data_IF_800143592906
#
_entry.id   IF_800143592906
#
_cell.length_a   1.000
_cell.length_b   1.000
_cell.length_c   1.000
_cell.angle_alpha   90.00
_cell.angle_beta   90.00
_cell.angle_gamma   90.00
#
_symmetry.space_group_name_H-M   'P 1'
#
loop_
_entity.id
_entity.type
_entity.pdbx_description
1 polymer ?
#
# COMPACT_ATOMS: atom_id res chain seq x y z
N UNK A 1 37.17 -13.87 -40.41
CA UNK A 1 36.80 -12.77 -41.13
C UNK A 1 36.27 -11.32 -40.33
N UNK A 2 37.34 -10.28 -40.78
CA UNK A 2 37.15 -9.52 -39.50
C UNK A 2 36.29 -8.25 -40.50
N UNK A 3 35.50 -8.00 -39.70
CA UNK A 3 34.47 -7.11 -39.96
C UNK A 3 35.07 -5.72 -39.86
N UNK A 4 35.61 -4.69 -40.55
CA UNK A 4 36.50 -3.55 -40.46
C UNK A 4 35.04 -2.78 -39.32
N UNK A 5 35.58 -2.15 -38.25
CA UNK A 5 35.33 -1.38 -37.85
C UNK A 5 35.49 0.51 -38.75
N UNK A 6 34.04 0.68 -39.49
CA UNK A 6 34.47 2.31 -39.59
C UNK A 6 35.03 3.34 -38.80
N UNK A 7 35.66 4.05 -38.94
CA UNK A 7 35.98 4.96 -37.98
C UNK A 7 35.02 5.67 -38.02
N UNK A 8 34.28 6.08 -36.85
CA UNK A 8 33.03 7.26 -36.59
C UNK A 8 34.03 8.92 -36.38
N UNK A 9 33.54 9.51 -37.40
CA UNK A 9 34.44 10.67 -37.57
C UNK A 9 33.54 11.80 -36.57
N UNK A 10 34.93 12.06 -35.70
CA UNK A 10 34.45 13.13 -34.75
C UNK A 10 33.46 13.97 -34.99
N UNK A 11 32.47 14.21 -34.39
CA UNK A 11 32.31 15.75 -34.64
C UNK A 11 32.95 16.86 -34.47
N UNK A 12 33.17 17.46 -35.26
CA UNK A 12 34.24 18.43 -35.43
C UNK A 12 33.19 19.06 -34.79
N UNK A 13 33.02 19.73 -33.59
CA UNK A 13 32.85 21.51 -32.72
C UNK A 13 34.14 22.09 -33.43
N UNK A 14 33.56 22.65 -34.17
CA UNK A 14 34.87 23.95 -34.34
C UNK A 14 35.63 24.42 -33.87
N UNK A 15 36.08 23.85 -32.66
CA UNK A 15 37.70 25.09 -31.91
C UNK A 15 38.41 25.07 -32.98
N UNK A 16 38.29 26.23 -33.57
CA UNK A 16 39.20 27.05 -34.05
C UNK A 16 40.37 26.91 -33.77
N UNK A 17 41.42 26.19 -34.40
CA UNK A 17 42.88 26.15 -33.98
C UNK A 17 43.31 27.54 -34.74
N UNK A 18 43.76 28.63 -33.72
CA UNK A 18 44.57 29.90 -34.14
C UNK A 18 46.01 28.95 -35.12
N UNK A 19 45.64 29.60 -36.40
CA UNK A 19 46.80 29.59 -37.13
C UNK A 19 47.26 31.38 -36.80
N UNK A 20 48.28 31.81 -36.99
CA UNK A 20 49.11 32.85 -36.47
C UNK A 20 48.94 33.73 -37.84
N UNK A 21 48.04 34.13 -38.17
CA UNK A 21 48.29 35.55 -38.51
C UNK A 21 47.37 36.84 -38.00
N UNK A 22 47.38 37.63 -37.59
CA UNK A 22 47.26 38.99 -37.31
C UNK A 22 45.49 39.05 -37.96
N UNK A 23 44.68 38.84 -37.17
CA UNK A 23 43.58 39.75 -37.51
C UNK A 23 42.79 40.01 -35.86
N UNK A 24 42.87 41.58 -36.04
CA UNK A 24 42.17 42.04 -34.32
C UNK A 24 40.79 41.94 -34.58
N UNK A 25 39.77 41.51 -33.44
CA UNK A 25 38.70 41.98 -33.67
C UNK A 25 37.95 40.52 -33.96
N UNK A 26 37.46 39.69 -33.48
CA UNK A 26 36.35 38.70 -33.13
C UNK A 26 36.00 38.84 -32.20
N UNK A 27 34.48 38.60 -31.61
CA UNK A 27 33.39 38.52 -30.33
C UNK A 27 33.67 37.02 -30.72
N UNK A 28 34.26 36.28 -29.52
CA UNK A 28 33.24 35.09 -29.33
C UNK A 28 31.97 35.08 -29.25
N UNK A 29 31.38 34.89 -30.74
CA UNK A 29 29.98 34.30 -30.72
C UNK A 29 30.09 32.85 -30.14
N UNK A 30 29.22 32.55 -28.88
CA UNK A 30 28.29 31.41 -28.63
C UNK A 30 27.61 31.20 -29.69
N UNK A 31 27.62 30.74 -31.04
CA UNK A 31 26.57 30.06 -31.47
C UNK A 31 25.18 29.13 -30.59
N UNK A 32 24.33 29.95 -30.47
CA UNK A 32 23.55 28.71 -30.15
C UNK A 32 22.93 27.80 -31.19
N UNK A 33 22.96 26.34 -30.52
CA UNK A 33 21.81 25.85 -31.41
C UNK A 33 20.57 26.13 -31.98
N UNK A 34 20.57 26.42 -33.83
CA UNK A 34 19.51 26.35 -34.08
C UNK A 34 18.54 25.29 -34.26
N UNK A 35 17.09 25.12 -34.02
CA UNK A 35 16.29 24.42 -33.82
C UNK A 35 16.43 23.18 -34.96
N UNK A 36 16.75 23.30 -35.80
CA UNK A 36 17.28 22.64 -37.10
C UNK A 36 18.55 21.38 -36.57
N UNK A 37 19.30 22.03 -35.83
CA UNK A 37 20.88 21.60 -35.46
C UNK A 37 20.33 20.40 -34.31
N UNK A 38 19.17 21.10 -33.37
CA UNK A 38 18.78 20.30 -32.34
C UNK A 38 17.88 18.97 -32.16
N UNK A 39 17.52 19.19 -33.97
CA UNK A 39 16.31 18.01 -34.53
C UNK A 39 17.30 16.77 -35.10
N UNK A 40 18.26 17.63 -35.63
CA UNK A 40 19.29 16.63 -36.03
C UNK A 40 20.24 16.13 -35.04
N UNK A 41 20.74 16.21 -34.11
CA UNK A 41 21.18 15.63 -33.00
C UNK A 41 20.27 14.95 -32.32
N UNK A 42 19.13 14.94 -32.26
CA UNK A 42 17.82 14.34 -31.64
C UNK A 42 17.87 13.27 -32.13
N UNK A 43 17.97 12.96 -33.71
CA UNK A 43 17.86 12.01 -34.69
C UNK A 43 18.82 11.57 -34.87
N UNK A 44 19.87 11.65 -34.92
CA UNK A 44 21.09 10.70 -34.97
C UNK A 44 21.29 9.92 -33.32
N UNK A 45 21.06 10.96 -32.62
CA UNK A 45 21.22 10.46 -31.29
C UNK A 45 20.38 8.73 -31.14
N UNK A 46 18.71 9.07 -31.49
CA UNK A 46 17.90 8.03 -31.95
C UNK A 46 18.72 6.94 -32.31
N UNK A 47 19.66 6.98 -33.24
CA UNK A 47 20.07 5.70 -34.63
C UNK A 47 20.83 5.17 -33.70
N UNK A 48 21.65 5.72 -32.61
CA UNK A 48 22.66 5.11 -31.91
C UNK A 48 22.16 3.78 -31.02
N UNK A 49 23.64 2.86 -31.10
CA UNK A 49 22.76 2.10 -30.00
C UNK A 49 23.01 2.25 -28.65
N UNK A 50 22.46 1.11 -27.65
CA UNK A 50 22.30 1.86 -26.55
C UNK A 50 23.97 1.70 -25.14
N UNK A 51 24.65 1.54 -25.79
CA UNK A 51 25.89 1.34 -25.67
C UNK A 51 26.47 3.00 -26.31
N UNK A 52 26.70 3.36 -27.41
CA UNK A 52 26.80 4.23 -28.23
C UNK A 52 26.00 5.63 -27.74
N UNK A 53 25.02 5.49 -27.00
CA UNK A 53 23.76 6.00 -26.92
C UNK A 53 24.59 6.48 -25.07
N UNK A 54 25.20 5.65 -23.88
CA UNK A 54 25.57 5.21 -22.85
C UNK A 54 26.76 6.25 -22.86
N UNK A 55 27.66 5.74 -23.96
CA UNK A 55 29.11 6.74 -24.34
C UNK A 55 29.32 8.32 -24.54
N UNK A 56 28.00 8.51 -25.06
CA UNK A 56 27.69 9.89 -25.38
C UNK A 56 27.30 10.81 -24.64
N UNK A 57 26.44 9.90 -23.69
CA UNK A 57 25.87 10.68 -21.95
C UNK A 57 26.85 10.56 -21.28
N UNK A 58 28.14 9.78 -21.28
CA UNK A 58 28.92 9.96 -20.48
C UNK A 58 30.30 10.91 -20.51
N UNK A 59 30.45 11.15 -21.90
CA UNK A 59 31.36 12.13 -22.76
C UNK A 59 31.22 13.84 -22.62
N UNK A 60 29.30 13.84 -22.35
CA UNK A 60 28.80 14.94 -22.38
C UNK A 60 29.15 15.18 -21.11
N UNK A 61 29.95 14.34 -20.02
CA UNK A 61 30.17 15.01 -18.59
C UNK A 61 29.03 16.12 -18.00
N UNK A 62 27.92 15.24 -18.02
CA UNK A 62 26.18 16.22 -17.84
C UNK A 62 26.65 16.37 -16.11
N UNK A 63 27.28 15.89 -15.35
CA UNK A 63 27.24 16.76 -13.72
C UNK A 63 27.94 18.13 -14.16
N UNK A 64 28.79 18.64 -14.66
CA UNK A 64 29.64 19.54 -15.16
C UNK A 64 28.64 20.86 -16.10
N UNK A 65 27.77 20.11 -16.85
CA UNK A 65 26.95 20.99 -17.81
C UNK A 65 25.58 21.27 -17.01
N UNK A 66 24.61 20.64 -15.98
CA UNK A 66 23.54 20.69 -15.69
C UNK A 66 24.06 21.36 -14.13
N UNK A 67 23.17 22.15 -13.34
CA UNK A 67 23.24 22.54 -11.94
C UNK A 67 22.45 21.06 -11.44
N UNK A 68 22.40 20.85 -10.12
CA UNK A 68 22.67 19.32 -9.64
C UNK A 68 20.69 19.40 -9.39
N UNK A 69 20.08 20.60 -9.71
CA UNK A 69 18.33 20.56 -9.84
C UNK A 69 17.94 19.96 -11.42
N UNK A 70 18.75 20.50 -12.20
CA UNK A 70 18.56 20.06 -13.69
C UNK A 70 18.81 18.76 -13.29
N UNK A 71 20.15 18.26 -12.98
CA UNK A 71 20.35 16.41 -13.57
C UNK A 71 19.31 15.85 -12.90
N UNK A 72 19.35 15.74 -11.42
CA UNK A 72 17.55 15.09 -10.54
C UNK A 72 16.38 15.56 -11.57
N UNK A 73 16.04 16.43 -12.36
CA UNK A 73 15.09 16.57 -13.11
C UNK A 73 15.35 15.94 -14.66
N UNK A 74 16.05 15.71 -14.64
CA UNK A 74 16.73 15.06 -15.93
C UNK A 74 16.43 13.35 -15.71
N UNK A 75 16.81 12.99 -14.67
CA UNK A 75 16.80 11.47 -13.80
C UNK A 75 15.57 11.39 -13.80
N UNK A 76 14.23 12.17 -13.28
CA UNK A 76 13.35 12.06 -13.26
C UNK A 76 12.19 11.86 -14.58
N UNK A 77 12.87 12.01 -15.75
CA UNK A 77 12.63 12.06 -16.83
C UNK A 77 12.39 10.78 -17.60
N UNK A 78 14.10 10.13 -17.07
CA UNK A 78 14.19 8.66 -17.66
C UNK A 78 13.86 7.88 -16.98
N UNK A 79 13.75 7.92 -15.42
CA UNK A 79 13.22 7.05 -14.89
C UNK A 79 12.49 7.81 -13.67
N UNK A 80 11.30 7.66 -13.40
CA UNK A 80 10.32 8.56 -12.55
C UNK A 80 10.22 7.29 -11.18
N UNK A 81 10.67 6.20 -11.19
CA UNK A 81 10.86 5.45 -9.33
C UNK A 81 12.54 5.17 -9.53
N UNK A 82 13.23 5.87 -10.45
CA UNK A 82 14.72 5.37 -9.42
C UNK A 82 14.95 5.82 -8.34
N UNK A 83 14.36 6.83 -7.29
CA UNK A 83 14.70 6.81 -5.88
C UNK A 83 14.58 5.78 -5.00
N UNK A 84 13.16 4.49 -5.41
CA UNK A 84 12.94 3.26 -4.97
C UNK A 84 14.22 2.23 -4.89
N UNK A 85 14.81 2.12 -5.53
CA UNK A 85 15.81 0.47 -5.96
C UNK A 85 16.40 0.08 -5.22
N UNK A 86 17.13 1.48 -3.85
CA UNK A 86 17.74 1.04 -2.92
C UNK A 86 16.58 0.63 -2.13
N UNK A 87 15.31 1.12 -2.17
CA UNK A 87 14.60 0.53 -0.91
C UNK A 87 13.85 -0.85 -1.22
N UNK A 88 13.69 -1.15 -2.01
CA UNK A 88 13.27 -2.21 -2.87
C UNK A 88 13.49 -3.59 -2.51
N UNK A 89 15.38 -3.40 -3.10
CA UNK A 89 16.45 -4.55 -2.73
C UNK A 89 16.46 -4.82 -1.13
N UNK A 90 16.31 -3.55 -0.51
CA UNK A 90 16.66 -3.94 1.26
C UNK A 90 15.35 -4.61 1.27
N UNK A 91 13.89 -4.45 1.08
CA UNK A 91 13.13 -4.62 1.52
C UNK A 91 12.83 -6.17 0.84
N UNK A 92 13.21 -6.88 -0.04
CA UNK A 92 13.34 -8.08 -0.20
C UNK A 92 14.83 -8.66 -0.28
N UNK A 93 15.84 -8.47 0.11
CA UNK A 93 16.52 -9.14 0.09
C UNK A 93 17.86 -8.95 1.61
N UNK A 94 17.29 -7.89 2.22
CA UNK A 94 17.77 -7.64 3.59
C UNK A 94 17.41 -8.52 4.53
N UNK A 95 18.35 -8.89 5.32
CA UNK A 95 18.53 -10.00 6.74
C UNK A 95 17.24 -8.66 7.56
N UNK A 96 17.56 -7.63 7.52
CA UNK A 96 16.72 -6.81 8.42
C UNK A 96 15.59 -6.70 8.42
N UNK A 97 14.74 -6.37 7.04
CA UNK A 97 13.67 -6.52 6.26
C UNK A 97 12.59 -7.60 6.80
N UNK A 98 13.43 -8.68 7.01
CA UNK A 98 13.45 -9.96 7.20
C UNK A 98 12.79 -10.16 8.72
N UNK A 99 14.00 -10.19 9.70
CA UNK A 99 13.73 -9.89 10.73
C UNK A 99 12.86 -9.08 11.51
N UNK A 100 12.74 -7.90 11.03
CA UNK A 100 11.64 -6.88 11.17
C UNK A 100 10.62 -7.26 11.03
N UNK A 101 9.85 -7.75 10.14
CA UNK A 101 8.70 -8.60 9.91
C UNK A 101 8.84 -10.23 10.40
N UNK A 102 9.05 -10.37 11.30
CA UNK A 102 8.96 -11.99 11.34
C UNK A 102 8.71 -11.33 13.17
N UNK A 103 9.49 -10.13 13.67
CA UNK A 103 9.61 -9.45 14.95
C UNK A 103 8.12 -9.09 15.07
N UNK A 104 7.64 -8.05 13.88
CA UNK A 104 6.54 -7.80 14.15
C UNK A 104 4.80 -8.78 14.49
N UNK A 105 5.12 -9.77 13.40
CA UNK A 105 4.19 -11.38 13.89
C UNK A 105 4.10 -11.81 15.03
N UNK A 106 5.89 -12.13 15.79
CA UNK A 106 6.35 -12.51 16.83
C UNK A 106 5.29 -11.95 18.28
N UNK A 107 5.58 -10.33 17.69
CA UNK A 107 4.55 -9.17 18.79
C UNK A 107 3.16 -9.14 18.41
N UNK A 108 2.58 -9.66 17.11
CA UNK A 108 1.15 -10.01 17.05
C UNK A 108 0.49 -11.24 17.71
N UNK A 109 1.47 -11.99 17.82
CA UNK A 109 0.88 -13.54 18.54
C UNK A 109 1.03 -12.94 20.06
N UNK A 110 2.18 -12.42 20.78
CA UNK A 110 2.35 -11.99 22.17
C UNK A 110 1.01 -10.71 22.28
N UNK A 111 0.77 -10.07 21.59
CA UNK A 111 -0.13 -9.35 21.65
C UNK A 111 -1.62 -9.66 21.67
N UNK A 112 -1.78 -10.76 20.74
CA UNK A 112 -2.95 -11.92 20.57
C UNK A 112 -3.71 -11.84 21.98
N UNK A 113 -2.35 -13.11 22.45
CA UNK A 113 -2.86 -13.52 23.87
C UNK A 113 -2.97 -12.49 25.18
N UNK A 114 -2.08 -11.40 25.35
CA UNK A 114 -2.97 -10.38 26.09
C UNK A 114 -4.44 -9.99 25.87
N UNK A 115 -4.37 -10.28 25.03
CA UNK A 115 -5.86 -9.03 24.50
C UNK A 115 -7.07 -10.68 24.97
N UNK A 116 -6.39 -11.84 24.53
CA UNK A 116 -7.25 -12.66 25.35
C UNK A 116 -7.27 -12.86 26.94
N UNK A 117 -5.93 -12.67 27.47
CA UNK A 117 -5.80 -12.57 28.54
C UNK A 117 -6.77 -11.49 29.46
N UNK A 118 -7.18 -10.05 28.88
CA UNK A 118 -7.56 -8.92 29.40
C UNK A 118 -9.62 -9.64 30.13
N UNK A 119 -9.49 -8.79 31.12
CA UNK A 119 -10.88 -9.48 31.58
C UNK A 119 -11.99 -8.54 31.02
N UNK A 120 -12.14 -7.59 30.78
CA UNK A 120 -12.77 -7.10 29.69
C UNK A 120 -12.81 -7.64 28.65
N UNK A 121 -11.90 -8.21 27.27
CA UNK A 121 -12.10 -8.63 26.37
C UNK A 121 -12.51 -9.87 26.84
N UNK A 122 -12.37 -10.80 27.50
CA UNK A 122 -12.85 -11.95 27.87
C UNK A 122 -14.74 -11.97 27.94
N UNK A 123 -15.17 -10.78 29.17
CA UNK A 123 -16.64 -10.82 29.08
C UNK A 123 -17.16 -10.55 27.86
N UNK A 124 -16.19 -9.84 26.32
CA UNK A 124 -16.62 -9.02 25.63
C UNK A 124 -16.78 -10.31 24.10
N UNK A 125 -15.62 -11.00 24.45
CA UNK A 125 -15.55 -12.41 23.54
C UNK A 125 -15.24 -13.69 23.57
N UNK A 126 -15.75 -14.31 22.89
CA UNK A 126 -15.91 -15.90 22.71
C UNK A 126 -14.28 -15.99 22.14
N UNK A 127 -13.11 -16.43 23.08
CA UNK A 127 -12.20 -17.23 22.82
C UNK A 127 -12.48 -18.47 22.97
N UNK A 128 -13.26 -19.02 23.20
CA UNK A 128 -13.34 -21.02 23.23
C UNK A 128 -12.54 -21.73 22.44
N UNK A 129 -12.18 -22.84 23.08
CA UNK A 129 -11.21 -23.98 22.14
C UNK A 129 -12.24 -24.68 20.86
N UNK A 130 -13.47 -24.13 21.02
CA UNK A 130 -14.39 -25.32 19.97
C UNK A 130 -14.11 -24.31 18.84
N UNK A 131 -13.66 -23.17 18.97
CA UNK A 131 -13.74 -21.72 17.60
C UNK A 131 -12.21 -22.26 17.09
N UNK A 132 -11.58 -24.08 17.10
CA UNK A 132 -10.38 -23.94 16.50
C UNK A 132 -11.08 -24.23 14.93
N UNK A 133 -10.88 -22.60 14.44
CA UNK A 133 -11.21 -22.39 12.87
C UNK A 133 -10.56 -23.55 11.50
N UNK A 134 -9.45 -23.38 11.89
CA UNK A 134 -8.02 -24.54 11.29
C UNK A 134 -8.64 -25.51 11.39
N UNK A 135 -9.74 -26.50 12.24
CA UNK A 135 -10.11 -27.48 12.16
C UNK A 135 -11.34 -27.72 12.05
N UNK A 136 -12.25 -26.78 12.51
CA UNK A 136 -13.84 -26.76 12.37
C UNK A 136 -14.15 -26.38 10.58
N UNK A 137 -13.55 -25.85 10.11
CA UNK A 137 -13.55 -25.26 8.99
C UNK A 137 -15.28 -24.26 8.78
N UNK A 138 -15.20 -23.78 9.52
CA UNK A 138 -16.71 -22.82 9.54
C UNK A 138 -16.52 -22.48 11.05
N UNK A 139 -17.57 -20.89 10.94
CA UNK A 139 -17.89 -20.14 11.95
C UNK A 139 -18.85 -19.79 12.90
N UNK A 140 -19.47 -20.23 13.65
CA UNK A 140 -20.45 -20.56 14.04
C UNK A 140 -21.10 -19.10 15.37
N UNK A 141 -22.13 -19.50 15.62
CA UNK A 141 -22.63 -18.14 16.11
C UNK A 141 -22.04 -18.29 17.87
N UNK A 142 -21.54 -17.00 18.15
CA UNK A 142 -21.24 -16.62 19.75
C UNK A 142 -22.14 -17.24 20.50
N UNK A 143 -21.64 -17.26 21.91
CA UNK A 143 -22.83 -17.08 23.06
C UNK A 143 -23.62 -15.45 22.93
N UNK A 144 -24.82 -15.93 23.50
CA UNK A 144 -25.64 -14.49 23.22
C UNK A 144 -24.96 -12.94 23.52
N UNK A 145 -24.42 -12.98 24.59
CA UNK A 145 -23.60 -12.22 24.57
C UNK A 145 -22.41 -11.53 23.76
N UNK A 146 -21.67 -12.41 23.58
CA UNK A 146 -20.22 -12.58 22.67
C UNK A 146 -20.52 -11.90 21.49
N UNK A 147 -19.12 -11.46 21.38
CA UNK A 147 -18.91 -11.64 19.81
C UNK A 147 -17.79 -12.39 19.28
N UNK A 148 -17.62 -13.29 18.20
CA UNK A 148 -16.17 -13.81 17.57
C UNK A 148 -15.49 -12.27 17.39
N UNK A 149 -13.80 -12.67 18.53
CA UNK A 149 -12.93 -11.89 18.17
C UNK A 149 -12.40 -11.73 16.46
N UNK A 150 -12.63 -10.62 15.91
CA UNK A 150 -11.92 -10.31 14.42
C UNK A 150 -10.19 -9.82 14.90
N UNK A 151 -9.69 -10.29 13.67
CA UNK A 151 -8.29 -9.78 13.19
C UNK A 151 -7.90 -9.37 12.13
N UNK A 152 -8.09 -8.25 11.84
CA UNK A 152 -8.03 -7.02 10.30
C UNK A 152 -6.49 -7.37 9.61
N UNK A 153 -6.76 -7.73 8.49
CA UNK A 153 -5.13 -7.80 8.30
C UNK A 153 -5.35 -6.57 6.95
N UNK A 154 -4.51 -6.38 6.24
CA UNK A 154 -3.95 -5.84 5.09
C UNK A 154 -3.41 -7.07 4.27
N UNK A 155 -3.61 -6.98 3.04
CA UNK A 155 -2.52 -8.20 2.31
C UNK A 155 -1.60 -7.71 1.35
N UNK A 156 -1.58 -7.00 1.22
CA UNK A 156 -0.54 -6.41 0.03
C UNK A 156 0.85 -6.11 1.28
N UNK A 157 2.12 -6.31 1.21
CA UNK A 157 3.12 -6.53 1.97
C UNK A 157 2.71 -6.81 3.48
N UNK A 158 1.80 -7.14 3.61
CA UNK A 158 1.08 -7.51 4.88
C UNK A 158 1.09 -9.11 4.79
N UNK A 159 0.29 -9.59 4.59
CA UNK A 159 0.07 -11.25 3.97
C UNK A 159 0.97 -11.19 2.89
N UNK A 160 0.95 -11.00 1.62
CA UNK A 160 1.38 -11.50 0.56
C UNK A 160 2.57 -10.09 0.35
N UNK A 161 3.11 -11.04 0.08
CA UNK A 161 4.58 -10.18 -0.82
C UNK A 161 4.52 -9.60 -2.28
N UNK A 162 4.56 -8.70 -2.45
CA UNK A 162 4.53 -7.78 -3.70
C UNK A 162 6.08 -7.94 -4.86
N UNK A 163 6.91 -8.73 -3.93
CA UNK A 163 8.60 -8.38 -4.95
C UNK A 163 8.83 -8.33 -6.26
N UNK A 164 8.02 -9.26 -6.51
CA UNK A 164 8.34 -9.58 -7.95
C UNK A 164 7.58 -8.31 -9.29
N UNK A 165 6.23 -7.89 -8.33
CA UNK A 165 5.51 -6.64 -9.20
C UNK A 165 6.69 -5.33 -9.01
N UNK A 166 6.95 -5.23 -7.67
CA UNK A 166 7.57 -4.34 -7.46
C UNK A 166 8.95 -3.91 -8.32
N UNK A 167 9.86 -4.89 -8.28
CA UNK A 167 10.82 -5.43 -9.07
C UNK A 167 10.69 -4.71 -10.37
N UNK A 168 9.75 -5.75 -11.38
CA UNK A 168 9.84 -5.38 -12.42
C UNK A 168 8.99 -4.45 -12.52
N UNK A 169 8.59 -3.33 -11.60
CA UNK A 169 7.97 -1.94 -11.85
C UNK A 169 9.43 -1.26 -11.92
N UNK A 170 10.61 -1.81 -11.66
CA UNK A 170 11.50 -0.67 -11.37
C UNK A 170 12.40 -1.15 -12.63
N UNK A 171 12.17 -2.28 -13.66
CA UNK A 171 12.56 -2.39 -14.89
C UNK A 171 12.65 -2.52 -15.55
N UNK A 172 10.65 -1.77 -15.68
CA UNK A 172 9.93 -2.24 -16.71
C UNK A 172 9.08 -0.79 -17.20
N UNK A 173 9.83 0.77 -16.62
CA UNK A 173 10.00 2.27 -16.41
C UNK A 173 8.35 2.41 -15.58
N UNK A 174 8.06 1.29 -14.62
CA UNK A 174 7.70 1.95 -13.49
C UNK A 174 6.12 1.25 -13.05
N UNK A 175 5.36 1.30 -11.69
CA UNK A 175 4.40 0.85 -11.11
C UNK A 175 3.21 0.85 -12.64
N UNK A 176 2.46 -0.04 -12.67
CA UNK A 176 1.09 -0.11 -13.00
C UNK A 176 -0.18 -1.32 -12.42
N UNK A 177 -1.28 -0.37 -11.91
CA UNK A 177 -2.25 -1.57 -11.79
C UNK A 177 -2.67 -2.58 -12.56
N UNK A 178 -2.23 -2.67 -13.71
CA UNK A 178 -3.02 -3.74 -14.93
C UNK A 178 -2.03 -4.86 -14.46
N UNK A 179 -0.28 -4.51 -14.49
CA UNK A 179 0.49 -5.18 -14.38
C UNK A 179 0.85 -6.28 -13.22
N UNK A 180 0.37 -5.54 -11.98
CA UNK A 180 0.11 -5.77 -10.68
C UNK A 180 -0.97 -6.85 -10.77
N UNK A 181 -2.65 -6.47 -11.04
CA UNK A 181 -3.59 -7.11 -11.42
C UNK A 181 -2.98 -8.50 -12.04
N UNK A 182 -2.68 -8.44 -12.79
CA UNK A 182 -1.86 -9.71 -14.13
C UNK A 182 -0.94 -10.96 -12.95
N UNK A 183 -0.45 -10.40 -12.60
CA UNK A 183 0.91 -10.68 -11.26
C UNK A 183 -0.46 -11.55 -10.34
N UNK A 184 -1.24 -10.44 -9.25
CA UNK A 184 -2.17 -11.52 -8.45
C UNK A 184 -2.92 -12.17 -8.98
N UNK A 185 -3.44 -12.39 -10.36
CA UNK A 185 -3.90 -13.82 -10.85
C UNK A 185 -3.03 -14.78 -11.13
N UNK A 186 -2.22 -14.64 -11.21
CA UNK A 186 -1.03 -15.82 -11.14
C UNK A 186 -1.56 -16.74 -9.39
N UNK A 187 -1.65 -16.54 -8.78
CA UNK A 187 -1.75 -16.75 -7.52
C UNK A 187 -0.07 -17.36 -6.82
N UNK A 188 1.27 -16.97 -7.00
CA UNK A 188 1.95 -17.16 -6.62
C UNK A 188 3.13 -16.36 -6.24
N UNK A 189 2.47 -15.72 -5.17
CA UNK A 189 2.88 -14.42 -4.24
C UNK A 189 3.23 -15.20 -3.06
N UNK A 190 4.76 -14.74 -2.48
CA UNK A 190 5.21 -15.59 -1.11
C UNK A 190 4.68 -14.84 -0.05
N UNK A 191 4.22 -15.83 1.03
CA UNK A 191 4.13 -14.92 2.21
C UNK A 191 4.80 -13.75 2.14
N UNK A 192 4.70 -12.83 3.40
CA UNK A 192 5.47 -12.24 4.19
C UNK A 192 5.69 -13.15 5.53
N UNK A 193 7.25 -12.79 5.79
CA UNK A 193 7.41 -14.06 6.62
C UNK A 193 7.01 -13.84 7.57
N UNK A 194 6.50 -14.80 8.87
CA UNK A 194 5.70 -14.84 9.88
C UNK A 194 4.28 -14.73 10.32
N UNK A 195 3.81 -14.04 8.21
CA UNK A 195 1.90 -13.91 8.24
C UNK A 195 1.44 -15.64 8.89
N UNK A 196 1.78 -16.25 8.11
CA UNK A 196 0.77 -17.38 8.00
C UNK A 196 1.48 -18.19 9.68
N UNK A 197 1.73 -18.30 10.13
CA UNK A 197 2.03 -18.80 11.21
C UNK A 197 1.14 -17.85 12.35
N UNK A 198 1.17 -16.55 12.19
CA UNK A 198 -0.03 -15.58 12.91
C UNK A 198 -1.28 -15.97 12.50
N UNK A 199 -1.65 -16.27 11.63
CA UNK A 199 -3.13 -16.27 11.00
C UNK A 199 -3.70 -17.62 11.40
N UNK A 200 -2.64 -18.64 11.38
CA UNK A 200 -3.37 -20.15 11.60
C UNK A 200 -3.48 -20.17 13.16
N UNK A 201 -2.28 -19.30 14.10
CA UNK A 201 -2.25 -19.02 15.64
C UNK A 201 -3.69 -18.52 15.62
N UNK A 202 -4.53 -17.33 15.22
CA UNK A 202 -5.53 -16.74 15.60
C UNK A 202 -6.50 -16.95 15.71
N UNK A 203 -6.47 -18.13 14.04
CA UNK A 203 -7.60 -19.16 13.71
C UNK A 203 -7.90 -20.03 14.28
N UNK A 204 -7.09 -20.68 15.33
CA UNK A 204 -6.63 -21.82 16.03
C UNK A 204 -7.17 -21.24 17.63
N UNK A 205 -7.07 -20.14 17.97
CA UNK A 205 -7.31 -19.61 19.11
C UNK A 205 -8.64 -18.82 19.18
N UNK A 206 -9.65 -18.91 18.60
CA UNK A 206 -11.06 -18.29 18.40
C UNK A 206 -11.12 -17.42 17.34
N UNK A 207 -10.05 -16.43 17.29
CA UNK A 207 -10.38 -15.44 16.36
C UNK A 207 -10.27 -15.54 14.55
N UNK A 208 -11.28 -14.84 14.38
CA UNK A 208 -11.35 -14.83 12.78
C UNK A 208 -10.62 -13.80 11.99
N UNK A 209 -9.51 -14.10 11.40
CA UNK A 209 -9.33 -13.50 10.47
C UNK A 209 -9.68 -12.92 9.50
N UNK A 210 -9.72 -11.53 8.85
CA UNK A 210 -10.46 -11.21 7.60
C UNK A 210 -9.70 -9.92 7.22
N UNK A 211 -9.71 -10.46 5.54
CA UNK A 211 -8.68 -9.49 5.23
C UNK A 211 -9.31 -8.38 4.09
N UNK A 212 -8.67 -6.73 5.09
CA UNK A 212 -9.33 -5.31 4.25
C UNK A 212 -8.21 -5.13 3.85
N UNK A 213 -8.28 -5.52 2.43
CA UNK A 213 -7.29 -4.68 1.35
C UNK A 213 -7.81 -3.61 0.36
N UNK A 214 -6.78 -3.08 -0.13
CA UNK A 214 -6.97 -2.06 -1.35
C UNK A 214 -7.02 -3.00 -2.54
N UNK A 215 -6.57 -4.27 -2.78
CA UNK A 215 -6.91 -4.96 -3.74
C UNK A 215 -8.58 -5.05 -3.95
N UNK A 216 -8.48 -4.96 -5.59
CA UNK A 216 -10.27 -4.95 -6.27
C UNK A 216 -10.77 -6.53 -6.00
N UNK A 217 -12.20 -6.05 -5.68
CA UNK A 217 -12.68 -7.85 -5.54
C UNK A 217 -14.00 -7.82 -6.37
N UNK A 218 -13.28 -8.34 -7.61
CA UNK A 218 -13.63 -9.12 -8.30
C UNK A 218 -14.03 -10.32 -7.82
N UNK A 219 -14.45 -11.24 -9.18
CA UNK A 219 -14.61 -12.97 -8.47
C UNK A 219 -13.69 -13.12 -8.93
N UNK A 220 -13.22 -12.93 -10.10
CA UNK A 220 -11.47 -14.07 -10.58
C UNK A 220 -10.34 -13.05 -9.39
N UNK A 221 -10.26 -12.20 -9.05
CA UNK A 221 -9.54 -11.60 -8.06
C UNK A 221 -9.44 -11.67 -6.70
N UNK A 222 -10.58 -12.41 -5.94
CA UNK A 222 -10.93 -12.60 -4.45
C UNK A 222 -10.58 -14.11 -4.66
N UNK A 223 -11.17 -15.47 -5.69
CA UNK A 223 -10.95 -16.44 -6.47
C UNK A 223 -8.78 -16.72 -6.28
N UNK A 224 -8.47 -15.98 -7.14
CA UNK A 224 -6.60 -15.91 -7.15
C UNK A 224 -6.27 -15.53 -5.42
N UNK A 225 -6.33 -14.71 -4.75
CA UNK A 225 -5.97 -14.11 -3.45
C UNK A 225 -6.41 -15.76 -2.42
N UNK A 226 -7.95 -16.14 -3.01
CA UNK A 226 -7.90 -17.00 -1.90
C UNK A 226 -7.35 -18.11 -2.41
N UNK A 227 -6.81 -18.41 -3.40
CA UNK A 227 -5.64 -19.71 -3.90
C UNK A 227 -4.44 -19.32 -3.38
N UNK A 228 -3.87 -18.47 -3.74
CA UNK A 228 -2.55 -17.66 -3.16
C UNK A 228 -2.45 -18.28 -1.52
N UNK A 229 -3.50 -18.14 -0.57
CA UNK A 229 -3.47 -17.64 0.83
C UNK A 229 -3.49 -19.60 0.76
N UNK A 230 -3.95 -20.16 0.39
CA UNK A 230 -3.95 -22.00 0.43
C UNK A 230 -2.56 -22.64 0.06
N UNK A 231 -2.30 -21.70 -0.99
CA UNK A 231 -0.87 -22.21 -1.24
C UNK A 231 0.25 -22.16 -0.44
N UNK A 232 0.55 -20.80 0.11
CA UNK A 232 1.09 -20.49 1.68
C UNK A 232 0.86 -20.93 2.48
N UNK A 233 0.10 -21.82 2.68
CA UNK A 233 -0.27 -22.76 4.37
C UNK A 233 -1.10 -21.87 5.30
N UNK A 234 -2.21 -21.16 4.80
CA UNK A 234 -3.31 -20.56 6.01
C UNK A 234 -4.18 -22.29 5.65
N UNK A 235 -4.63 -22.61 6.79
CA UNK A 235 -5.72 -23.39 6.84
C UNK A 235 -7.26 -23.59 6.50
N UNK A 236 -7.69 -22.07 6.89
CA UNK A 236 -9.08 -21.87 7.09
C UNK A 236 -9.46 -20.91 6.21
N UNK A 237 -9.68 -20.44 5.06
CA UNK A 237 -10.50 -19.60 4.32
C UNK A 237 -11.46 -19.97 3.77
N UNK A 238 -12.31 -19.02 4.08
CA UNK A 238 -13.69 -18.68 3.76
C UNK A 238 -14.20 -17.37 2.72
N UNK A 239 -15.27 -17.08 1.65
CA UNK A 239 -15.75 -16.31 1.36
C UNK A 239 -16.20 -14.84 1.95
N UNK A 240 -16.49 -14.64 3.34
CA UNK A 240 -16.42 -13.37 3.89
C UNK A 240 -15.67 -12.80 4.65
N UNK A 241 -14.14 -13.63 4.34
CA UNK A 241 -12.88 -13.32 4.96
C UNK A 241 -12.50 -12.18 4.52
N UNK A 242 -13.27 -11.88 3.15
CA UNK A 242 -12.61 -11.24 2.27
C UNK A 242 -13.34 -9.67 2.32
N UNK A 243 -12.84 -8.68 3.09
CA UNK A 243 -13.00 -7.31 2.58
C UNK A 243 -12.35 -6.52 1.80
N UNK A 244 -12.13 -6.68 0.77
CA UNK A 244 -11.36 -6.19 -0.01
C UNK A 244 -12.19 -4.48 -0.94
N UNK A 245 -11.09 -3.46 -1.65
CA UNK A 245 -11.94 -2.84 -2.13
C UNK A 245 -13.36 -2.88 -3.08
N UNK A 246 -14.29 -2.83 -3.07
CA UNK A 246 -15.98 -3.03 -3.20
C UNK A 246 -16.52 -3.91 -2.85
N UNK A 247 -16.07 -4.56 -1.38
CA UNK A 247 -16.86 -4.85 -0.13
C UNK A 247 -18.25 -3.69 0.38
N UNK A 248 -19.15 -3.55 0.50
CA UNK A 248 -20.56 -2.52 1.09
C UNK A 248 -20.87 -3.03 2.18
N UNK A 249 -20.62 -2.39 2.92
CA UNK A 249 -21.19 -3.35 4.66
C UNK A 249 -22.44 -2.77 4.75
N UNK A 250 -22.63 -1.40 4.54
CA UNK A 250 -23.37 -0.68 4.38
C UNK A 250 -24.59 -0.15 2.94
N UNK A 251 -26.22 -0.76 2.95
CA UNK A 251 -27.03 -0.47 1.78
C UNK A 251 -26.54 1.05 1.47
N UNK A 252 -26.99 1.40 0.37
CA UNK A 252 -27.08 2.51 -0.47
C UNK A 252 -28.47 2.94 -0.98
N UNK A 253 -28.44 4.36 -1.29
CA UNK A 253 -29.49 4.69 -2.00
C UNK A 253 -29.58 4.38 -3.38
N UNK A 254 -28.74 3.39 -3.93
CA UNK A 254 -29.33 2.96 -5.18
C UNK A 254 -28.70 1.96 -5.28
N UNK A 255 -28.54 0.81 -4.07
CA UNK A 255 -27.98 -0.26 -4.11
C UNK A 255 -29.15 -1.56 -5.14
N UNK A 256 -30.31 -0.95 -5.48
CA UNK A 256 -30.64 -1.64 -6.53
C UNK A 256 -30.14 -1.48 -8.20
N UNK A 257 -29.50 -0.36 -8.54
CA UNK A 257 -28.56 -0.16 -9.73
C UNK A 257 -26.96 -0.51 -9.67
N UNK A 258 -26.85 -0.97 -8.45
CA UNK A 258 -25.55 -1.27 -8.11
C UNK A 258 -25.21 -2.61 -7.95
N UNK A 259 -26.09 -3.86 -8.57
CA UNK A 259 -26.28 -5.34 -8.45
C UNK A 259 -25.17 -5.45 -9.54
N UNK A 260 -24.16 -6.75 -9.66
CA UNK A 260 -22.95 -7.28 -9.96
C UNK A 260 -23.40 -7.03 -11.44
N UNK A 261 -24.76 -7.71 -11.61
CA UNK A 261 -25.53 -8.25 -13.39
C UNK A 261 -25.30 -7.35 -14.14
N UNK A 262 -25.88 -5.69 -13.62
CA UNK A 262 -26.00 -4.23 -14.00
C UNK A 262 -25.06 -3.53 -14.25
N UNK A 263 -23.92 -4.06 -13.17
CA UNK A 263 -22.29 -3.32 -13.51
C UNK A 263 -21.66 -3.92 -14.10
N UNK A 264 -21.69 -5.44 -14.81
CA UNK A 264 -20.67 -6.17 -15.34
C UNK A 264 -20.60 -5.50 -16.52
N UNK A 265 -21.20 -4.77 -17.47
CA UNK A 265 -21.33 -4.51 -18.48
C UNK A 265 -20.85 -2.91 -18.84
N UNK A 266 -20.86 -2.26 -17.77
CA UNK A 266 -20.83 -0.79 -17.74
C UNK A 266 -19.14 -0.25 -18.25
N UNK A 267 -19.55 0.85 -18.97
CA UNK A 267 -17.99 1.77 -18.84
C UNK A 267 -17.70 2.37 -17.58
N UNK A 268 -16.63 2.78 -17.68
CA UNK A 268 -15.53 3.74 -16.48
C UNK A 268 -16.66 4.82 -15.79
N UNK A 269 -17.37 6.03 -17.37
CA UNK A 269 -18.10 6.90 -17.31
C UNK A 269 -19.51 6.34 -16.25
N UNK A 270 -20.20 5.42 -16.90
CA UNK A 270 -20.98 5.51 -15.97
C UNK A 270 -20.88 4.69 -15.24
N UNK A 271 -20.21 3.54 -14.75
CA UNK A 271 -19.69 3.28 -13.26
C UNK A 271 -19.30 5.07 -12.72
N UNK A 272 -18.49 5.11 -12.94
CA UNK A 272 -18.10 7.00 -12.70
C UNK A 272 -19.87 7.29 -12.14
N UNK A 273 -20.28 7.81 -12.82
CA UNK A 273 -21.45 8.38 -12.83
C UNK A 273 -22.45 7.73 -11.85
N UNK A 274 -22.87 6.48 -11.30
CA UNK A 274 -23.02 5.80 -10.37
C UNK A 274 -22.51 6.08 -8.95
N UNK A 275 -21.02 6.26 -9.02
CA UNK A 275 -20.40 6.59 -7.88
C UNK A 275 -20.14 7.90 -7.15
N UNK A 276 -20.72 8.63 -8.41
CA UNK A 276 -20.92 10.30 -7.75
C UNK A 276 -22.17 10.00 -7.21
N UNK A 277 -23.62 9.53 -7.26
CA UNK A 277 -24.81 9.88 -6.66
C UNK A 277 -24.87 8.84 -5.33
N UNK A 278 -23.95 7.71 -5.28
CA UNK A 278 -23.86 6.86 -3.91
C UNK A 278 -23.60 7.56 -2.71
N UNK A 279 -24.81 6.81 -1.94
CA UNK A 279 -24.84 7.47 -0.21
C UNK A 279 -25.57 6.07 0.59
N UNK A 280 -24.09 5.97 1.06
CA UNK A 280 -24.43 5.25 2.53
C UNK A 280 -25.47 5.18 3.63
N UNK A 281 -26.67 4.39 3.81
CA UNK A 281 -27.51 4.51 4.65
C UNK A 281 -26.30 3.87 5.96
N UNK A 282 -27.60 4.07 6.94
CA UNK A 282 -27.38 3.14 8.46
C UNK A 282 -27.63 1.94 8.35
N UNK A 283 -28.49 1.04 7.33
CA UNK A 283 -28.77 -0.18 6.88
C UNK A 283 -27.76 -0.71 6.27
N UNK A 284 -27.66 -2.14 6.91
CA UNK A 284 -26.57 -3.80 6.60
C UNK A 284 -27.06 -4.23 5.38
N UNK A 285 -26.31 -4.43 4.57
CA UNK A 285 -26.28 -5.77 3.82
C UNK A 285 -26.08 -6.38 4.26
N UNK A 286 -26.46 -8.03 3.47
CA UNK A 286 -26.48 -9.12 3.97
C UNK A 286 -25.36 -10.17 3.73
N UNK A 287 -24.81 -9.76 2.50
CA UNK A 287 -23.26 -9.81 2.06
C UNK A 287 -22.79 -9.16 1.54
N UNK A 288 -21.88 -8.28 2.12
CA UNK A 288 -21.11 -7.18 2.08
C UNK A 288 -20.31 -7.51 1.28
N UNK A 289 -19.13 -8.98 1.72
CA UNK A 289 -18.03 -9.36 0.77
C UNK A 289 -18.38 -9.87 -0.72
N UNK A 290 -20.09 -10.09 -1.12
CA UNK A 290 -20.28 -9.92 -2.28
C UNK A 290 -19.15 -9.66 -3.61
N UNK A 291 -18.37 -10.51 -4.40
CA UNK A 291 -17.53 -10.09 -5.35
C UNK A 291 -17.90 -9.39 -6.86
N UNK A 292 -17.45 -8.36 -7.40
CA UNK A 292 -18.13 -7.80 -8.17
C UNK A 292 -18.11 -9.10 -9.24
N UNK A 293 -18.51 -8.56 -10.63
CA UNK A 293 -18.55 -9.24 -11.82
C UNK A 293 -16.91 -9.28 -12.54
N UNK A 294 -16.46 -7.79 -12.48
CA UNK A 294 -15.47 -7.38 -12.86
C UNK A 294 -14.78 -6.02 -11.98
N UNK A 295 -13.37 -6.02 -12.13
CA UNK A 295 -12.67 -5.27 -11.26
C UNK A 295 -13.10 -3.83 -11.52
N UNK A 296 -13.40 -3.43 -12.45
CA UNK A 296 -13.63 -1.94 -12.69
C UNK A 296 -14.89 -1.62 -11.74
N UNK A 297 -15.82 -2.58 -11.64
CA UNK A 297 -16.98 -1.66 -10.73
C UNK A 297 -16.47 -1.84 -9.24
N UNK A 298 -15.77 -2.92 -8.85
CA UNK A 298 -14.94 -3.03 -7.74
C UNK A 298 -14.15 -1.87 -7.50
N UNK A 299 -13.06 -1.44 -8.70
CA UNK A 299 -12.57 0.13 -8.36
C UNK A 299 -13.18 0.91 -8.48
N UNK A 300 -14.22 1.42 -8.95
CA UNK A 300 -14.75 2.72 -9.01
C UNK A 300 -15.72 2.59 -7.92
N UNK A 301 -17.07 2.10 -7.60
CA UNK A 301 -17.81 1.78 -7.08
C UNK A 301 -16.98 1.75 -5.12
N UNK A 302 -16.36 0.53 -5.44
CA UNK A 302 -16.03 0.28 -4.23
C UNK A 302 -14.83 1.15 -3.48
N UNK A 303 -14.22 2.24 -4.63
CA UNK A 303 -13.54 3.35 -3.74
C UNK A 303 -14.22 3.98 -2.87
N UNK A 304 -15.43 4.00 -2.91
CA UNK A 304 -16.14 4.80 -2.07
C UNK A 304 -16.22 4.11 -0.43
N UNK A 305 -16.20 3.47 -0.34
CA UNK A 305 -15.69 2.38 0.71
C UNK A 305 -14.50 2.41 1.74
N UNK A 306 -14.31 3.10 2.06
CA UNK A 306 -12.83 2.88 3.06
C UNK A 306 -12.56 1.53 3.68
N UNK A 307 -11.20 1.40 3.94
CA UNK A 307 -10.79 0.37 4.80
C UNK A 307 -11.59 0.69 6.70
N UNK A 308 -12.14 2.18 6.95
CA UNK A 308 -12.32 2.61 8.08
C UNK A 308 -13.76 2.36 8.20
N UNK A 309 -14.59 2.18 6.75
CA UNK A 309 -15.81 2.13 6.99
C UNK A 309 -16.20 0.62 6.97
N UNK A 310 -15.25 -0.15 6.08
CA UNK A 310 -15.63 -1.74 6.10
C UNK A 310 -15.64 -2.17 7.57
N UNK A 311 -14.36 -1.52 8.10
CA UNK A 311 -14.47 -2.31 9.84
C UNK A 311 -15.01 -2.08 10.79
N UNK A 312 -15.73 -0.42 10.28
CA UNK A 312 -16.43 0.18 11.20
C UNK A 312 -18.38 -0.38 10.76
N UNK A 313 -18.62 -1.02 9.86
CA UNK A 313 -19.55 -1.60 8.75
C UNK A 313 -19.63 -2.88 9.93
N UNK A 314 -18.23 -3.80 10.06
CA UNK A 314 -18.80 -5.35 10.81
C UNK A 314 -19.07 -5.22 12.21
N UNK A 315 -18.26 -4.04 13.24
CA UNK A 315 -18.13 -3.72 14.27
C UNK A 315 -19.76 -3.55 14.42
N UNK A 316 -20.00 -2.36 13.66
CA UNK A 316 -21.70 -2.02 14.09
C UNK A 316 -22.91 -2.68 14.10
N UNK A 317 -22.27 -4.05 13.04
CA UNK A 317 -23.83 -4.98 13.18
C UNK A 317 -24.11 -6.05 14.03
N UNK A 318 -24.70 -5.21 15.20
CA UNK A 318 -24.58 -6.65 16.22
C UNK A 318 -25.52 -7.30 16.76
N UNK A 319 -26.63 -7.12 15.65
CA UNK A 319 -27.72 -8.36 15.22
C UNK A 319 -27.16 -9.71 14.52
N UNK A 320 -25.86 -9.87 14.33
CA UNK A 320 -25.03 -10.55 13.48
C UNK A 320 -24.97 -10.85 12.15
N UNK A 321 -23.90 -11.43 11.61
CA UNK A 321 -23.86 -11.59 10.12
C UNK A 321 -24.33 -13.35 9.73
N UNK A 322 -24.87 -13.16 8.94
CA UNK A 322 -25.47 -14.56 7.84
C UNK A 322 -24.16 -15.13 7.12
N UNK A 323 -23.30 -15.80 7.79
CA UNK A 323 -22.28 -16.37 7.22
C UNK A 323 -23.31 -18.29 6.64
N UNK A 324 -24.14 -18.67 7.19
CA UNK A 324 -24.16 -19.93 7.15
C UNK A 324 -24.72 -20.23 5.32
N UNK A 325 -24.97 -18.70 4.64
CA UNK A 325 -25.53 -18.24 3.18
C UNK A 325 -23.95 -18.72 2.29
N UNK A 326 -23.03 -18.85 2.89
CA UNK A 326 -21.96 -19.27 2.10
C UNK A 326 -21.83 -20.57 2.16
N UNK A 327 -21.42 -20.81 3.83
CA UNK A 327 -20.83 -22.54 3.87
C UNK A 327 -22.31 -22.68 5.78
N UNK A 328 -22.94 -23.92 5.15
CA UNK A 328 -23.96 -24.57 5.61
C UNK A 328 -23.34 -24.85 7.34
N UNK A 329 -22.38 -24.85 7.52
CA UNK A 329 -22.07 -24.97 9.05
C UNK A 329 -21.17 -24.15 9.54
N UNK A 330 -21.51 -22.35 8.97
CA UNK A 330 -21.28 -21.43 9.52
C UNK A 330 -22.70 -20.89 9.87
N UNK A 331 -22.88 -20.00 11.18
CA UNK A 331 -23.73 -19.58 11.68
C UNK A 331 -24.31 -18.31 11.02
N UNK A 332 -26.09 -18.17 11.04
CA UNK A 332 -26.93 -17.43 11.02
C UNK A 332 -26.93 -15.92 11.06
N UNK A 333 -26.19 -15.93 12.34
CA UNK A 333 -26.29 -14.65 13.28
C UNK A 333 -24.93 -14.41 13.87
N UNK A 334 -23.73 -14.74 13.45
CA UNK A 334 -22.45 -14.42 13.72
C UNK A 334 -22.60 -12.98 14.18
N UNK A 335 -22.10 -12.56 15.16
CA UNK A 335 -21.83 -11.20 15.74
C UNK A 335 -20.18 -11.29 15.67
N UNK A 336 -19.45 -10.16 14.92
CA UNK A 336 -18.40 -9.98 14.66
C UNK A 336 -17.66 -8.37 15.82
N UNK A 337 -16.31 -8.75 15.93
CA UNK A 337 -16.25 -7.38 16.43
C UNK A 337 -14.14 -7.50 16.17
N UNK A 338 -13.95 -6.14 16.36
CA UNK A 338 -12.30 -6.01 16.05
C UNK A 338 -11.92 -5.75 17.26
N UNK A 339 -10.89 -6.97 17.10
CA UNK A 339 -10.09 -6.65 18.60
C UNK A 339 -8.36 -6.38 18.20
N UNK A 340 -8.12 -6.87 17.23
CA UNK A 340 -6.76 -6.34 16.11
C UNK A 340 -6.85 -6.19 14.81
N UNK A 341 -5.58 -5.09 14.29
CA UNK A 341 -5.82 -5.24 13.03
C UNK A 341 -4.18 -4.89 12.84
N UNK A 342 -3.77 -5.42 11.71
CA UNK A 342 -2.48 -5.74 11.35
C UNK A 342 -1.98 -5.23 9.64
N UNK A 343 -1.41 -4.23 9.48
CA UNK A 343 -1.24 -3.82 8.22
C UNK A 343 0.57 -3.01 7.90
N UNK A 344 0.69 -2.57 7.09
CA UNK A 344 2.10 -2.08 6.05
C UNK A 344 1.90 -0.48 6.79
N UNK A 345 0.93 0.13 6.15
CA UNK A 345 1.14 1.44 6.36
C UNK A 345 0.00 2.22 7.32
N UNK A 346 0.60 3.19 7.64
CA UNK A 346 -0.48 3.97 8.59
C UNK A 346 -1.93 4.45 7.80
N UNK A 347 -1.98 4.27 6.94
CA UNK A 347 -3.39 4.19 6.44
C UNK A 347 -4.19 3.20 5.90
N UNK A 348 -3.79 1.38 6.06
CA UNK A 348 -4.17 0.15 6.88
C UNK A 348 -5.36 0.55 7.81
N UNK A 349 -4.79 1.85 8.77
CA UNK A 349 -5.97 1.49 9.72
C UNK A 349 -6.34 2.66 10.59
N UNK A 350 -6.16 4.00 9.57
CA UNK A 350 -6.75 5.09 10.11
C UNK A 350 -6.99 6.43 8.64
N UNK A 351 -7.34 5.04 7.15
CA UNK A 351 -7.60 6.04 6.13
C UNK A 351 -9.03 7.10 6.35
N UNK A 352 -9.69 6.99 7.11
CA UNK A 352 -10.68 7.74 7.72
C UNK A 352 -10.12 9.39 8.71
N UNK A 353 -9.14 8.99 8.86
CA UNK A 353 -8.48 10.49 9.25
C UNK A 353 -7.40 11.00 8.19
N UNK A 354 -6.56 10.22 7.60
CA UNK A 354 -5.47 10.13 6.85
C UNK A 354 -5.75 10.31 5.69
N UNK A 355 -6.50 10.10 4.90
CA UNK A 355 -6.83 11.04 3.82
C UNK A 355 -6.98 12.60 3.33
N UNK A 356 -5.77 12.49 2.22
CA UNK A 356 -5.72 14.33 2.34
C UNK A 356 -4.70 14.69 2.86
N UNK A 357 -4.32 13.78 3.77
CA UNK A 357 -3.05 14.51 5.36
C UNK A 357 -1.76 14.28 4.32
N UNK A 358 -0.86 15.04 4.55
CA UNK A 358 0.65 14.76 4.42
C UNK A 358 1.38 13.97 5.55
N UNK A 359 2.45 13.58 5.12
CA UNK A 359 2.89 13.01 6.48
C UNK A 359 3.50 14.18 8.07
N UNK A 360 3.51 15.20 7.66
CA UNK A 360 4.13 15.95 8.88
C UNK A 360 2.62 15.74 9.74
N UNK A 361 1.35 15.94 9.29
CA UNK A 361 -0.18 16.31 9.95
C UNK A 361 -0.43 14.37 10.46
N UNK A 362 0.19 13.69 9.70
CA UNK A 362 -0.02 12.31 10.05
C UNK A 362 1.03 12.12 11.22
N UNK A 363 2.30 11.96 11.28
CA UNK A 363 3.42 12.11 12.33
C UNK A 363 2.87 12.89 13.34
N UNK A 364 2.31 14.52 13.41
CA UNK A 364 1.91 15.09 14.48
C UNK A 364 0.67 14.10 14.96
N UNK A 365 -0.04 13.92 14.21
CA UNK A 365 -1.50 12.64 14.93
C UNK A 365 -0.53 12.07 15.92
N UNK A 366 -0.03 11.06 15.52
CA UNK A 366 0.79 9.97 16.34
C UNK A 366 1.24 10.35 17.37
N UNK A 367 2.13 11.78 17.52
CA UNK A 367 2.80 12.33 18.55
C UNK A 367 1.68 12.98 19.79
N UNK A 368 0.44 13.66 19.36
CA UNK A 368 0.01 14.45 19.77
C UNK A 368 -1.38 13.57 20.85
N UNK A 369 -1.18 12.00 20.25
CA UNK A 369 -2.18 11.26 20.93
C UNK A 369 -1.54 10.24 21.49
N UNK A 370 -1.39 10.08 22.85
CA UNK A 370 -1.07 8.73 23.97
C UNK A 370 -1.36 7.95 23.90
N UNK A 371 -2.72 7.44 22.80
CA UNK A 371 -3.63 6.23 23.13
C UNK A 371 -2.52 5.31 22.29
N UNK A 372 -2.13 6.40 20.89
CA UNK A 372 -2.10 5.58 19.08
C UNK A 372 -0.48 4.85 19.56
N UNK A 373 0.43 5.77 20.87
CA UNK A 373 1.69 5.18 21.14
C UNK A 373 1.55 3.94 21.83
N UNK A 374 0.46 3.27 22.72
CA UNK A 374 -0.22 2.30 23.66
C UNK A 374 -0.79 1.32 22.50
N UNK A 375 -1.62 1.41 21.55
CA UNK A 375 -2.06 0.36 21.06
C UNK A 375 -1.61 0.03 19.89
N UNK A 376 -0.24 0.09 19.37
CA UNK A 376 1.12 -0.28 19.05
C UNK A 376 1.50 -1.03 19.40
N UNK A 377 1.60 -1.15 20.72
CA UNK A 377 1.85 -2.07 21.56
C UNK A 377 1.67 -3.64 21.47
N UNK A 378 2.65 -4.36 23.04
CA UNK A 378 1.85 -5.84 22.76
C UNK A 378 0.92 -5.82 23.91
N UNK A 379 1.00 -4.97 24.66
CA UNK A 379 -0.02 -4.84 25.84
C UNK A 379 -1.34 -4.32 25.19
N UNK A 380 -1.47 -3.76 23.74
CA UNK A 380 -2.67 -3.08 23.43
C UNK A 380 -2.90 -1.80 24.10
N UNK A 381 -4.09 -1.59 24.29
CA UNK A 381 -4.93 0.08 24.64
C UNK A 381 -6.09 -0.16 24.46
N UNK A 382 -7.13 1.05 24.95
CA UNK A 382 -8.28 0.83 24.58
C UNK A 382 -8.52 1.50 23.25
N UNK A 383 -9.86 0.47 23.03
CA UNK A 383 -9.99 0.34 21.05
C UNK A 383 -10.43 1.48 21.01
N UNK A 384 -10.61 2.46 19.85
CA UNK A 384 -10.40 3.50 19.70
C UNK A 384 -11.24 3.75 17.81
N UNK A 385 -12.19 4.15 17.72
CA UNK A 385 -13.10 3.79 16.74
C UNK A 385 -12.84 5.16 15.82
N UNK A 386 -13.14 4.91 14.21
CA UNK A 386 -13.40 6.69 13.42
C UNK A 386 -14.48 6.66 13.63
N UNK A 387 -15.48 7.80 13.89
CA UNK A 387 -16.57 8.50 13.66
C UNK A 387 -16.85 8.96 12.42
N UNK A 388 -17.18 8.75 11.53
CA UNK A 388 -17.42 9.30 10.02
C UNK A 388 -18.22 11.01 10.61
N UNK A 389 -19.50 10.65 11.27
CA UNK A 389 -19.99 11.62 11.13
C UNK A 389 -19.19 12.87 12.23
N UNK A 390 -19.08 12.52 13.23
CA UNK A 390 -18.05 13.78 13.89
C UNK A 390 -16.38 14.07 13.13
N UNK A 391 -15.99 13.02 12.91
CA UNK A 391 -14.61 13.42 12.08
C UNK A 391 -13.57 12.81 13.36
N UNK A 392 -13.83 12.40 14.24
CA UNK A 392 -13.10 12.27 15.29
C UNK A 392 -13.25 10.71 16.25
N UNK A 393 -12.05 10.14 16.67
CA UNK A 393 -11.80 8.95 17.43
C UNK A 393 -12.93 9.04 18.70
N UNK A 394 -13.51 7.91 18.98
CA UNK A 394 -14.45 7.52 19.89
C UNK A 394 -13.40 6.33 20.52
N UNK A 395 -13.51 6.86 21.89
CA UNK A 395 -12.90 5.48 22.27
C UNK A 395 -13.99 4.36 23.09
N UNK A 396 -13.64 3.21 23.47
CA UNK A 396 -14.09 1.77 23.87
C UNK A 396 -13.76 1.42 24.87
N UNK A 397 -14.36 0.85 25.72
CA UNK A 397 -14.04 0.39 26.64
C UNK A 397 -13.54 -1.52 26.71
N UNK A 398 -12.87 -1.59 25.52
CA UNK A 398 -12.74 -3.17 25.57
C UNK A 398 -10.82 -2.86 24.90
N UNK A 399 -9.92 -3.72 24.63
CA UNK A 399 -8.62 -3.57 24.78
C UNK A 399 -8.59 -3.75 23.42
N UNK A 400 -7.42 -3.08 22.29
CA UNK A 400 -6.85 -3.37 20.73
C UNK A 400 -5.90 -3.32 20.74
N UNK A 401 -5.07 -4.30 20.08
CA UNK A 401 -3.38 -3.75 19.53
C UNK A 401 -3.50 -4.16 18.21
N UNK A 402 -2.56 -2.64 17.61
CA UNK A 402 -2.44 -2.74 16.10
C UNK A 402 -0.81 -3.13 16.04
N UNK A 403 -0.88 -4.17 14.60
CA UNK A 403 0.87 -4.52 14.15
C UNK A 403 0.83 -3.94 13.16
N UNK A 404 2.17 -3.09 13.05
CA UNK A 404 2.50 -2.15 12.02
C UNK A 404 3.85 -3.22 11.42
N UNK A 405 3.45 -3.79 10.49
CA UNK A 405 4.45 -4.70 9.53
C UNK A 405 5.53 -3.77 8.96
N UNK A 406 6.52 -3.91 8.32
CA UNK A 406 7.37 -3.35 8.05
C UNK A 406 7.02 -3.15 6.30
N UNK A 407 6.54 -2.34 5.42
CA UNK A 407 6.22 -2.14 4.58
C UNK A 407 7.25 -1.67 3.27
N UNK A 408 6.97 -1.90 1.79
CA UNK A 408 8.05 -1.45 0.84
C UNK A 408 7.96 0.11 0.84
N UNK A 409 9.23 0.39 0.01
CA UNK A 409 9.41 1.94 -0.60
C UNK A 409 8.72 2.56 -1.66
N UNK A 410 7.89 1.79 -2.43
CA UNK A 410 7.57 2.25 -3.48
C UNK A 410 5.83 2.87 -3.26
N UNK A 411 5.24 2.52 -2.38
CA UNK A 411 3.69 2.85 -2.27
C UNK A 411 3.58 3.12 -1.18
N UNK A 412 2.23 3.74 -0.56
CA UNK A 412 1.59 3.56 0.77
C UNK A 412 1.26 5.12 1.24
N UNK A 413 0.57 5.60 1.67
CA UNK A 413 0.29 6.74 2.01
C UNK A 413 1.81 8.23 1.95
N UNK A 414 2.68 7.65 3.02
CA UNK A 414 3.79 8.04 3.33
C UNK A 414 4.22 8.83 1.77
N UNK A 415 4.04 7.64 0.79
CA UNK A 415 5.09 8.35 -0.42
C UNK A 415 4.45 9.42 -1.24
N UNK A 416 2.92 9.09 -0.99
CA UNK A 416 2.40 9.81 -1.91
C UNK A 416 2.56 11.45 -2.82
N UNK A 417 2.93 11.90 -1.13
CA UNK A 417 3.62 13.27 -1.67
C UNK A 417 4.78 13.26 -2.57
N UNK A 418 5.81 12.68 -2.11
CA UNK A 418 6.77 12.38 -2.82
C UNK A 418 6.68 11.97 -4.33
N UNK A 419 5.54 11.19 -4.95
CA UNK A 419 5.06 10.75 -5.64
C UNK A 419 5.84 9.60 -6.29
N UNK A 420 5.83 8.61 -5.26
CA UNK A 420 5.77 6.96 -5.74
C UNK A 420 7.38 6.69 -6.26
N UNK A 421 8.67 7.50 -5.37
CA UNK A 421 9.69 7.07 -6.34
C UNK A 421 10.64 8.17 -7.02
N UNK A 422 9.62 8.98 -7.27
CA UNK A 422 9.94 10.39 -8.17
C UNK A 422 10.86 10.98 -7.40
N UNK A 423 12.46 11.02 -8.12
CA UNK A 423 14.09 11.11 -7.84
C UNK A 423 13.71 12.55 -7.41
N UNK A 424 13.30 13.41 -8.19
CA UNK A 424 13.31 14.88 -8.16
C UNK A 424 12.68 15.41 -6.71
N UNK A 425 11.04 14.97 -6.62
CA UNK A 425 10.78 15.47 -5.40
C UNK A 425 11.58 14.56 -4.36
N UNK A 426 11.77 13.28 -3.94
CA UNK A 426 12.80 12.91 -2.71
C UNK A 426 14.04 14.23 -2.99
N UNK A 427 14.55 14.22 -3.79
CA UNK A 427 15.53 15.71 -3.79
C UNK A 427 15.38 16.36 -2.94
N UNK A 428 13.97 17.23 -3.51
CA UNK A 428 13.48 18.35 -2.95
C UNK A 428 13.29 18.14 -0.93
N UNK A 429 12.52 16.95 -0.69
CA UNK A 429 12.65 16.66 0.51
C UNK A 429 13.89 16.28 1.28
N UNK A 430 14.79 15.82 0.97
CA UNK A 430 16.22 16.01 1.29
C UNK A 430 16.87 17.58 1.61
N UNK A 431 16.73 18.55 0.83
CA UNK A 431 17.11 19.85 0.41
C UNK A 431 16.46 20.31 1.81
N UNK A 432 14.74 20.31 1.87
CA UNK A 432 14.20 20.38 2.96
C UNK A 432 14.42 20.05 4.35
N UNK A 433 15.01 18.64 4.75
CA UNK A 433 16.07 18.31 5.78
C UNK A 433 17.37 18.68 6.16
N UNK A 434 17.88 18.67 4.81
CA UNK A 434 19.09 19.34 5.42
C UNK A 434 19.21 20.66 5.81
N UNK A 435 18.36 21.84 5.01
CA UNK A 435 18.56 23.08 5.69
C UNK A 435 17.31 22.87 6.97
N UNK A 436 17.04 22.32 7.28
CA UNK A 436 16.18 22.45 8.44
C UNK A 436 16.89 22.83 9.71
N UNK A 437 16.62 23.85 10.57
CA UNK A 437 17.15 24.23 11.52
C UNK A 437 17.40 23.54 12.61
N UNK A 438 17.03 22.28 13.16
CA UNK A 438 16.62 21.67 14.16
C UNK A 438 18.00 20.76 13.79
N UNK A 439 18.72 20.14 12.33
CA UNK A 439 19.42 19.51 12.50
C UNK A 439 20.88 20.36 12.32
N UNK A 440 20.17 21.49 12.48
CA UNK A 440 22.07 22.57 12.87
C UNK A 440 21.90 22.75 14.17
N UNK A 441 20.96 22.63 15.18
CA UNK A 441 20.91 22.73 16.51
C UNK A 441 21.32 21.79 17.44
N UNK A 442 21.29 20.50 16.33
CA UNK A 442 21.47 19.35 17.10
C UNK A 442 20.30 18.82 18.04
N UNK A 443 20.23 17.51 18.97
CA UNK A 443 19.00 16.98 19.61
C UNK A 443 19.04 17.85 20.90
N UNK A 444 17.61 18.07 21.19
CA UNK A 444 17.51 18.23 22.53
C UNK A 444 17.25 17.18 23.27
N UNK A 445 16.85 17.24 24.60
CA UNK A 445 16.72 16.30 25.50
C UNK A 445 14.95 16.20 25.56
N UNK A 446 14.51 17.24 25.36
CA UNK A 446 13.17 17.12 24.67
C UNK A 446 12.77 16.52 23.45
N UNK A 447 13.52 16.34 22.34
CA UNK A 447 13.52 15.57 21.17
C UNK A 447 13.43 14.42 21.17
N UNK A 448 14.26 13.73 22.14
CA UNK A 448 14.82 12.45 22.05
C UNK A 448 13.58 11.59 23.26
N UNK A 449 12.67 11.96 23.65
CA UNK A 449 11.66 11.24 24.52
C UNK A 449 10.42 11.12 23.33
N UNK A 450 10.17 10.40 22.92
CA UNK A 450 9.03 9.93 22.29
C UNK A 450 7.97 9.20 23.06
N UNK A 451 8.29 9.41 24.35
CA UNK A 451 7.10 9.10 25.69
C UNK A 451 6.76 10.32 26.25
N UNK A 452 6.07 11.37 26.21
CA UNK A 452 5.39 12.22 26.73
C UNK A 452 4.05 11.30 26.88
#
# INVERSE_FOLDING_TARGET
MSAALAPIAPLAISCAKNDTKKQEGAKSESSALNKDDFTLAKESFAKLTDDQKLQVLNEANLNQALSQDQLHELIAKFNKDAGSFGGIVWYIKSAESLIAKEAAYKNGIEAYKKLMENEKNKNLFDFSEARNYNTTKHVTNAATDKFVPVVFMDIDETVLQNDLTEAGAMINGGFSNANKEKEDLMSRRFAVPGAVEFINYVQSHGGLVIYNSDMNQSEAMRDAVKENLKRIGVEFIANYQFWMRGTLPYQTNIDSEITKEKTENMTKEQLSALAKKLEFTDSFRDKPWEPWKNTLSAEIIGKKALKTLRMNGLDAKTDGWNLSVEDSGSGNAVKLKTIMRVGDNFDDFFDGYSRGKDNDLRVKFYKDNAWMKDIFSVNGAKAHTWNLKTNKFDENDFQQAYIMVPGNAEYGGWNREYGYGNVQKFYEAIKKIVSNPRYQSGPSATDNIVRR
#
